data_IF_480401247876
#
_entry.id   IF_480401247876
#
_cell.length_a   1.000
_cell.length_b   1.000
_cell.length_c   1.000
_cell.angle_alpha   90.00
_cell.angle_beta   90.00
_cell.angle_gamma   90.00
#
_symmetry.space_group_name_H-M   'P 1'
#
loop_
_entity.id
_entity.type
_entity.pdbx_description
1 polymer ?
#
# COMPACT_ATOMS: atom_id res chain seq x y z
N UNK A 1 -34.35 -10.93 -1.84
CA UNK A 1 -34.15 -9.24 -1.46
C UNK A 1 -33.51 -8.80 -2.32
N UNK A 2 -34.51 -7.90 -2.87
CA UNK A 2 -33.85 -6.56 -4.03
C UNK A 2 -33.39 -5.29 -3.44
N UNK A 3 -31.74 -5.32 -3.35
CA UNK A 3 -31.31 -4.59 -3.43
C UNK A 3 -32.03 -2.96 -3.79
N UNK A 4 -32.17 -2.08 -2.83
CA UNK A 4 -32.59 -1.01 -3.82
C UNK A 4 -31.72 -0.35 -4.48
N UNK A 5 -32.28 0.36 -5.44
CA UNK A 5 -31.23 1.07 -6.27
C UNK A 5 -30.65 2.13 -6.07
N UNK A 6 -30.83 2.71 -4.88
CA UNK A 6 -30.01 3.58 -3.95
C UNK A 6 -28.50 2.96 -3.30
N UNK A 7 -29.14 2.27 -2.59
CA UNK A 7 -27.83 1.32 -1.53
C UNK A 7 -26.82 0.86 -3.19
N UNK A 8 -26.90 0.77 -4.00
CA UNK A 8 -25.91 0.59 -4.81
C UNK A 8 -25.02 1.39 -5.62
N UNK A 9 -25.58 2.39 -5.18
CA UNK A 9 -25.15 3.91 -5.34
C UNK A 9 -24.31 4.48 -5.10
N UNK A 10 -24.61 4.24 -2.96
CA UNK A 10 -23.54 4.72 -2.11
C UNK A 10 -22.80 3.75 -2.31
N UNK A 11 -22.86 2.45 -2.47
CA UNK A 11 -21.73 1.52 -2.37
C UNK A 11 -20.20 2.20 -2.99
N UNK A 12 -21.04 2.34 -4.57
CA UNK A 12 -20.02 2.82 -5.69
C UNK A 12 -19.30 3.89 -5.33
N UNK A 13 -20.05 5.15 -4.82
CA UNK A 13 -19.73 6.25 -4.38
C UNK A 13 -18.50 5.65 -2.98
N UNK A 14 -19.33 5.30 -2.15
CA UNK A 14 -18.04 4.62 -1.09
C UNK A 14 -16.99 3.55 -1.66
N UNK A 15 -16.91 3.12 -2.18
CA UNK A 15 -15.56 2.27 -2.82
C UNK A 15 -14.94 3.65 -3.84
N UNK A 16 -15.55 4.17 -4.97
CA UNK A 16 -14.33 5.21 -5.54
C UNK A 16 -13.82 6.15 -4.66
N UNK A 17 -14.82 6.54 -3.36
CA UNK A 17 -13.66 7.08 -2.23
C UNK A 17 -12.78 6.77 -1.63
N UNK A 18 -13.05 5.41 -0.80
CA UNK A 18 -11.83 5.02 -0.92
C UNK A 18 -10.67 4.80 -1.23
N UNK A 19 -11.19 4.10 -2.57
CA UNK A 19 -9.48 4.19 -3.41
C UNK A 19 -9.03 5.20 -3.80
N UNK A 20 -9.72 6.76 -3.77
CA UNK A 20 -8.74 8.08 -4.11
C UNK A 20 -8.03 8.00 -2.95
N UNK A 21 -8.66 8.03 -1.97
CA UNK A 21 -8.18 8.39 -0.31
C UNK A 21 -6.90 7.62 -0.24
N UNK A 22 -6.83 5.90 -0.71
CA UNK A 22 -5.24 5.23 -0.64
C UNK A 22 -4.77 5.28 -1.37
N UNK A 23 -5.35 5.75 -2.68
CA UNK A 23 -4.08 6.20 -4.05
C UNK A 23 -3.12 7.98 -3.42
N UNK A 24 -4.21 8.64 -2.92
CA UNK A 24 -3.71 9.90 -2.58
C UNK A 24 -2.71 9.52 -1.13
N UNK A 25 -3.49 8.73 -0.29
CA UNK A 25 -2.43 8.87 1.49
C UNK A 25 -1.05 8.06 0.64
N UNK A 26 -1.15 6.90 0.17
CA UNK A 26 -0.34 6.10 -0.52
C UNK A 26 1.02 6.88 -1.16
N UNK A 27 0.37 7.50 -2.27
CA UNK A 27 1.45 8.67 -2.95
C UNK A 27 1.98 9.91 -2.50
N UNK A 28 1.16 10.20 -1.55
CA UNK A 28 1.68 11.42 -0.71
C UNK A 28 2.78 10.56 0.70
N UNK A 29 2.43 9.34 0.99
CA UNK A 29 3.84 8.35 2.21
C UNK A 29 4.67 8.12 1.27
N UNK A 30 4.99 7.63 -0.39
CA UNK A 30 5.81 7.07 -0.75
C UNK A 30 6.67 8.41 -1.33
N UNK A 31 6.27 9.64 -1.80
CA UNK A 31 6.69 10.94 -2.07
C UNK A 31 7.80 11.15 -0.96
N UNK A 32 7.03 11.66 0.25
CA UNK A 32 7.81 11.55 1.77
C UNK A 32 9.28 10.87 1.85
N UNK A 33 8.17 9.45 1.87
CA UNK A 33 9.47 8.43 2.32
C UNK A 33 10.47 8.66 1.20
N UNK A 34 10.26 8.74 -0.44
CA UNK A 34 11.55 8.80 -1.40
C UNK A 34 12.43 9.81 -1.33
N UNK A 35 12.05 11.30 -0.28
CA UNK A 35 12.17 12.33 -0.05
C UNK A 35 13.24 12.19 0.89
N UNK A 36 13.01 11.64 1.87
CA UNK A 36 13.37 11.41 2.86
C UNK A 36 14.72 10.71 3.14
N UNK A 37 14.48 9.98 2.00
CA UNK A 37 15.83 8.69 1.74
C UNK A 37 16.64 9.23 0.96
N UNK A 38 16.30 10.22 -0.36
CA UNK A 38 16.96 10.84 -1.18
C UNK A 38 18.04 11.70 -0.18
N UNK A 39 17.60 12.22 1.08
CA UNK A 39 18.33 13.51 1.54
C UNK A 39 19.18 12.73 2.86
N UNK A 40 18.59 12.34 3.59
CA UNK A 40 19.15 11.39 5.38
C UNK A 40 19.89 9.46 4.62
N UNK A 41 20.00 9.10 3.41
CA UNK A 41 19.96 8.11 2.99
C UNK A 41 19.86 7.14 3.88
N UNK A 42 20.35 6.02 3.90
CA UNK A 42 20.24 4.05 4.78
C UNK A 42 20.48 4.89 5.88
N UNK A 43 19.43 4.68 6.79
CA UNK A 43 19.50 4.07 8.14
C UNK A 43 19.92 2.90 8.61
N UNK A 44 20.95 2.67 9.29
CA UNK A 44 21.31 1.11 9.89
C UNK A 44 19.96 0.74 11.09
N UNK A 45 19.54 -0.74 10.78
CA UNK A 45 18.93 -0.91 11.86
C UNK A 45 19.95 -1.68 12.62
N UNK A 46 19.84 -0.82 14.16
CA UNK A 46 20.59 -1.15 15.77
C UNK A 46 19.74 -2.68 16.39
N UNK A 47 18.76 -3.10 15.95
CA UNK A 47 18.25 -4.16 16.75
C UNK A 47 19.17 -5.32 15.94
N UNK A 48 19.31 -6.14 17.25
CA UNK A 48 20.37 -7.43 17.78
C UNK A 48 19.59 -8.61 18.22
N UNK A 49 20.18 -9.57 17.76
CA UNK A 49 19.00 -11.01 18.10
C UNK A 49 18.36 -10.95 17.24
N UNK A 50 17.20 -11.85 17.79
CA UNK A 50 15.97 -11.85 16.58
C UNK A 50 15.06 -11.34 15.98
N UNK A 51 15.62 -9.87 16.44
CA UNK A 51 14.89 -8.25 15.74
C UNK A 51 15.30 -8.16 14.52
N UNK A 52 16.84 -8.74 14.31
CA UNK A 52 17.43 -8.55 12.79
C UNK A 52 17.10 -9.11 11.56
N UNK A 53 16.93 -10.76 11.89
CA UNK A 53 16.38 -11.52 10.91
C UNK A 53 13.96 -11.21 10.53
N UNK A 54 13.50 -10.77 11.62
CA UNK A 54 12.40 -10.50 11.30
C UNK A 54 12.03 -9.14 10.92
N UNK A 55 13.03 -8.21 10.65
CA UNK A 55 13.49 -6.64 10.36
C UNK A 55 13.36 -7.40 8.49
N UNK A 56 14.66 -8.08 8.51
CA UNK A 56 14.83 -7.98 7.35
C UNK A 56 14.48 -8.52 6.36
N UNK A 57 13.48 -9.92 7.15
CA UNK A 57 12.07 -10.42 6.45
C UNK A 57 11.16 -9.54 6.02
N UNK A 58 10.90 -8.91 6.62
CA UNK A 58 9.63 -7.80 6.57
C UNK A 58 10.05 -6.83 5.09
N UNK A 59 10.89 -5.85 5.46
CA UNK A 59 11.73 -5.23 4.55
C UNK A 59 11.74 -5.67 3.46
N UNK A 60 12.61 -6.76 2.99
CA UNK A 60 12.35 -6.86 2.00
C UNK A 60 11.69 -7.67 0.88
N UNK A 61 10.35 -8.57 1.90
CA UNK A 61 9.16 -8.71 1.36
C UNK A 61 8.51 -7.26 0.92
N UNK A 62 8.45 -6.37 1.77
CA UNK A 62 7.88 -5.10 1.28
C UNK A 62 8.32 -4.50 0.23
N UNK A 63 9.82 -4.22 0.25
CA UNK A 63 10.60 -3.52 -0.90
C UNK A 63 10.14 -4.43 -2.04
N UNK A 64 10.13 -5.62 -2.45
CA UNK A 64 9.69 -6.42 -3.33
C UNK A 64 8.40 -6.00 -3.92
N UNK A 65 7.29 -6.25 -2.76
CA UNK A 65 5.73 -5.98 -3.19
C UNK A 65 5.93 -4.90 -3.27
N UNK A 66 6.29 -3.54 -2.96
CA UNK A 66 5.91 -2.18 -3.07
C UNK A 66 6.14 -1.80 -4.83
N UNK A 67 7.17 -2.54 -4.96
CA UNK A 67 7.90 -2.66 -6.41
C UNK A 67 6.78 -3.29 -7.39
N UNK A 68 6.20 -4.59 -6.93
CA UNK A 68 5.16 -5.23 -7.84
C UNK A 68 3.85 -4.18 -7.89
N UNK A 69 3.58 -3.59 -6.61
CA UNK A 69 1.94 -3.04 -6.75
C UNK A 69 1.81 -1.96 -7.37
N UNK A 70 2.87 -0.76 -7.75
CA UNK A 70 2.94 0.10 -8.99
C UNK A 70 2.29 0.10 -9.75
N UNK A 71 2.76 -0.99 -10.66
CA UNK A 71 2.13 -0.73 -12.01
C UNK A 71 0.81 -1.68 -11.64
N UNK A 72 0.20 -2.37 -10.29
CA UNK A 72 -0.80 -2.86 -10.24
C UNK A 72 -1.75 -1.98 -10.48
N UNK A 73 -1.39 -1.17 -9.17
CA UNK A 73 -2.11 -0.42 -8.90
C UNK A 73 -3.00 1.05 -10.22
N UNK A 74 -1.48 1.29 -11.20
CA UNK A 74 -1.62 2.05 -12.25
C UNK A 74 -2.67 1.47 -13.24
N UNK A 75 -2.21 -0.32 -13.69
CA UNK A 75 -3.56 -0.58 -14.85
C UNK A 75 -4.57 -0.55 -14.34
N UNK A 76 -5.02 -0.94 -12.53
CA UNK A 76 -6.27 -1.05 -11.78
C UNK A 76 -6.75 0.35 -12.09
N UNK A 77 -6.44 1.43 -11.63
CA UNK A 77 -6.30 2.62 -12.17
C UNK A 77 -7.21 3.01 -13.66
N UNK A 78 -6.84 3.17 -14.38
CA UNK A 78 -6.39 3.09 -15.74
C UNK A 78 -7.54 2.23 -16.25
N UNK A 79 -8.05 1.20 -16.07
CA UNK A 79 -9.27 0.07 -16.06
C UNK A 79 -10.52 0.75 -15.41
N UNK A 80 -10.65 1.14 -14.29
CA UNK A 80 -11.87 1.89 -13.90
C UNK A 80 -11.70 3.62 -14.62
N UNK A 81 -11.00 4.06 -15.21
CA UNK A 81 -11.13 5.19 -15.68
C UNK A 81 -11.71 5.42 -17.21
N UNK A 82 -11.35 4.10 -17.86
CA UNK A 82 -12.06 3.67 -19.04
C UNK A 82 -13.20 3.10 -18.60
N UNK A 83 -13.97 2.67 -17.69
CA UNK A 83 -15.26 2.04 -17.03
C UNK A 83 -15.28 0.75 -17.26
N UNK A 84 -13.79 -0.09 -17.42
CA UNK A 84 -13.93 -1.63 -17.66
C UNK A 84 -14.04 -1.99 -16.30
N UNK A 85 -14.85 -2.12 -15.73
CA UNK A 85 -15.52 -2.17 -14.41
C UNK A 85 -15.36 -4.09 -14.16
N UNK A 86 -15.40 -4.74 -15.11
CA UNK A 86 -15.13 -5.89 -15.10
C UNK A 86 -13.92 -6.56 -14.94
N UNK A 87 -12.87 -5.84 -15.78
CA UNK A 87 -11.58 -6.29 -15.83
C UNK A 87 -10.70 -5.39 -14.53
N UNK A 88 -11.74 -4.43 -14.44
CA UNK A 88 -10.94 -3.72 -13.22
C UNK A 88 -10.77 -4.81 -11.89
N UNK A 89 -12.60 -5.37 -11.41
CA UNK A 89 -12.66 -5.68 -10.05
C UNK A 89 -11.41 -7.44 -10.65
N UNK A 90 -11.18 -7.84 -11.57
CA UNK A 90 -10.77 -9.02 -11.73
C UNK A 90 -9.38 -8.97 -11.43
N UNK A 91 -8.28 -7.85 -11.73
CA UNK A 91 -7.51 -7.48 -11.22
C UNK A 91 -7.15 -6.92 -9.45
N UNK A 92 -8.44 -5.88 -9.21
CA UNK A 92 -8.51 -5.57 -8.03
C UNK A 92 -8.80 -6.68 -6.71
N UNK A 93 -8.80 -7.53 -7.36
CA UNK A 93 -8.86 -8.56 -5.92
C UNK A 93 -7.77 -9.48 -5.73
N UNK A 94 -6.71 -9.10 -6.13
CA UNK A 94 -4.94 -9.05 -5.81
C UNK A 94 -4.13 -8.08 -5.61
N UNK A 95 -4.83 -7.00 -6.67
CA UNK A 95 -4.14 -5.77 -5.97
C UNK A 95 -4.51 -5.28 -4.77
N UNK A 96 -6.00 -5.41 -4.18
CA UNK A 96 -6.10 -4.73 -2.73
C UNK A 96 -5.51 -5.96 -1.65
N UNK A 97 -5.38 -6.99 -1.58
CA UNK A 97 -4.54 -7.74 -0.70
C UNK A 97 -3.16 -7.68 -0.23
N UNK A 98 -2.81 -7.44 -1.63
CA UNK A 98 -1.39 -6.46 -1.72
C UNK A 98 -0.83 -5.16 -1.17
N UNK A 99 -1.94 -4.49 -1.99
CA UNK A 99 -1.44 -3.10 -1.26
C UNK A 99 -1.66 -3.09 0.19
N UNK A 100 -3.05 -3.49 0.24
CA UNK A 100 -3.42 -3.33 2.37
C UNK A 100 -1.94 -4.16 3.07
N UNK A 101 -1.32 -5.46 2.33
CA UNK A 101 0.28 -5.67 3.08
C UNK A 101 1.14 -4.48 3.03
N UNK A 102 1.49 -4.03 2.12
CA UNK A 102 2.45 -2.96 1.81
C UNK A 102 2.43 -1.53 2.56
N UNK A 103 1.19 -1.64 2.45
CA UNK A 103 0.80 -0.17 3.59
C UNK A 103 1.01 -0.60 5.14
N UNK A 104 0.90 -1.49 5.11
CA UNK A 104 0.79 -2.33 6.66
C UNK A 104 2.22 -2.62 6.92
N UNK A 105 3.11 -3.22 6.21
CA UNK A 105 4.24 -3.34 6.74
C UNK A 105 5.41 -1.98 6.70
N UNK A 106 4.17 -1.46 5.73
CA UNK A 106 5.91 0.43 5.18
C UNK A 106 5.90 0.64 7.19
N UNK A 107 4.59 0.61 7.38
CA UNK A 107 4.61 1.24 8.71
C UNK A 107 4.40 1.00 10.07
N UNK A 108 4.90 -0.80 9.69
CA UNK A 108 5.74 -1.36 10.81
C UNK A 108 7.24 -1.30 10.54
N UNK A 109 7.89 -1.29 9.41
CA UNK A 109 8.98 -1.02 9.52
C UNK A 109 9.40 0.06 9.62
N UNK A 110 8.44 1.34 9.92
CA UNK A 110 9.01 2.24 10.48
C UNK A 110 9.10 2.60 11.53
N UNK A 111 8.15 1.90 12.21
CA UNK A 111 8.12 1.72 13.68
C UNK A 111 9.51 0.74 14.10
N UNK A 112 9.58 -0.51 14.02
CA UNK A 112 10.73 -1.54 14.00
C UNK A 112 11.98 -0.20 13.85
N UNK A 113 12.14 0.51 12.90
CA UNK A 113 13.54 1.41 12.78
C UNK A 113 13.75 2.46 13.42
N UNK A 114 12.46 3.33 13.98
CA UNK A 114 13.05 4.61 14.66
C UNK A 114 12.40 4.15 16.61
N UNK A 115 11.14 3.28 16.42
CA UNK A 115 11.02 3.54 17.74
C UNK A 115 10.84 2.49 18.98
N UNK A 116 11.01 1.08 17.86
CA UNK A 116 11.43 -0.18 19.13
C UNK A 116 12.45 -0.75 19.11
N UNK A 117 13.34 -0.50 18.03
CA UNK A 117 14.87 -0.67 18.29
C UNK A 117 15.78 0.10 18.03
N UNK A 118 15.30 1.33 17.99
CA UNK A 118 16.15 2.65 17.94
C UNK A 118 16.81 3.17 19.59
N UNK A 119 18.00 2.59 19.73
CA UNK A 119 18.60 3.14 20.62
C UNK A 119 19.34 4.12 20.81
#
# INVERSE_FOLDING_TARGET
MSVSPQYAIFRVAAHRAAMITAVVTSTLFLTSYLYYHAHVGSVRFQGTGWSRPVYFTVLISHVILAVVIVPLVLVTLTRALRERFDRHRAIARWTFPLWLYVSVTGVLVYFMLYHWFAV
#
